data_IF_273038753997
#
_entry.id   IF_273038753997
#
_cell.length_a   1.000
_cell.length_b   1.000
_cell.length_c   1.000
_cell.angle_alpha   90.00
_cell.angle_beta   90.00
_cell.angle_gamma   90.00
#
_symmetry.space_group_name_H-M   'P 1'
#
loop_
_entity.id
_entity.type
_entity.pdbx_description
1 polymer ?
#
# COMPACT_ATOMS: atom_id res chain seq x y z
N UNK A 1 4.47 -0.59 9.32
CA UNK A 1 3.68 -1.68 8.38
C UNK A 1 3.51 -1.05 6.89
N UNK A 2 4.63 -0.99 6.22
CA UNK A 2 4.57 -0.08 5.11
C UNK A 2 4.25 -1.04 3.93
N UNK A 3 3.04 -0.94 3.17
CA UNK A 3 2.95 -1.41 1.53
C UNK A 3 3.49 -0.33 0.62
N UNK A 4 4.61 -0.56 -0.38
CA UNK A 4 4.76 0.48 -1.30
C UNK A 4 4.79 0.28 -2.61
N UNK A 5 4.71 1.12 -3.66
CA UNK A 5 4.63 0.59 -5.09
C UNK A 5 5.91 1.96 -5.40
N UNK A 6 6.76 1.75 -5.92
CA UNK A 6 8.40 2.92 -6.19
C UNK A 6 8.17 2.37 -7.33
N UNK A 7 8.14 3.45 -8.46
CA UNK A 7 8.74 3.51 -9.78
C UNK A 7 10.03 3.60 -9.49
N UNK A 8 10.68 3.48 -10.53
CA UNK A 8 11.82 3.33 -11.33
C UNK A 8 11.46 4.19 -12.83
N UNK A 9 12.19 5.42 -12.82
CA UNK A 9 11.59 6.36 -14.21
C UNK A 9 13.16 6.41 -14.46
N UNK A 10 13.46 6.20 -15.23
CA UNK A 10 15.07 7.06 -16.07
C UNK A 10 14.48 7.78 -16.77
N UNK A 11 14.30 9.02 -16.60
CA UNK A 11 14.00 9.98 -17.24
C UNK A 11 11.87 10.40 -16.93
N UNK A 12 11.51 11.51 -17.17
CA UNK A 12 10.33 11.59 -16.55
C UNK A 12 9.37 11.62 -15.01
N UNK A 13 9.35 13.25 -14.83
CA UNK A 13 8.85 12.92 -13.52
C UNK A 13 9.48 12.67 -12.44
N UNK A 14 10.02 13.85 -11.39
CA UNK A 14 10.57 13.02 -9.94
C UNK A 14 8.96 13.08 -9.11
N UNK A 15 8.52 11.49 -9.24
CA UNK A 15 7.28 11.85 -7.86
C UNK A 15 7.28 10.64 -7.50
N UNK A 16 8.13 9.67 -6.64
CA UNK A 16 7.11 9.74 -5.26
C UNK A 16 6.23 8.40 -5.36
N UNK A 17 6.37 7.28 -5.01
CA UNK A 17 5.48 6.05 -4.23
C UNK A 17 4.10 6.45 -4.99
N UNK A 18 3.62 5.60 -5.46
CA UNK A 18 2.18 5.35 -6.00
C UNK A 18 1.05 5.34 -4.42
N UNK A 19 1.96 4.45 -3.91
CA UNK A 19 0.92 3.95 -2.78
C UNK A 19 1.77 3.75 -1.30
N UNK A 20 1.67 5.11 -0.52
CA UNK A 20 2.31 4.03 0.84
C UNK A 20 0.89 4.13 2.31
N UNK A 21 1.39 2.89 2.33
CA UNK A 21 0.46 2.60 3.59
C UNK A 21 1.44 2.75 4.94
N UNK A 22 1.03 3.23 6.21
CA UNK A 22 1.41 3.40 7.44
C UNK A 22 0.86 3.02 8.37
N UNK A 23 1.04 2.29 9.95
CA UNK A 23 0.61 2.52 10.63
C UNK A 23 0.85 3.47 12.19
N UNK A 24 0.15 4.09 12.19
CA UNK A 24 0.58 4.77 13.81
C UNK A 24 -0.52 4.69 14.44
N UNK A 25 -0.30 4.31 15.63
CA UNK A 25 -0.57 4.16 16.99
C UNK A 25 -1.93 3.46 16.91
N UNK A 26 -2.26 2.01 15.71
CA UNK A 26 -3.10 1.62 15.46
C UNK A 26 -4.07 2.01 13.97
N UNK A 27 -3.55 3.25 13.61
CA UNK A 27 -4.28 3.75 12.38
C UNK A 27 -3.52 3.29 11.26
N UNK A 28 -4.18 3.11 10.20
CA UNK A 28 -3.57 2.87 8.76
C UNK A 28 -4.13 4.37 8.29
N UNK A 29 -2.40 4.94 7.56
CA UNK A 29 -2.36 6.15 6.71
C UNK A 29 -2.49 5.93 5.32
N UNK A 30 -2.48 6.63 4.54
CA UNK A 30 -2.13 6.97 3.30
C UNK A 30 -0.98 7.99 3.42
N UNK A 31 -0.02 7.59 2.54
CA UNK A 31 1.27 9.11 2.81
C UNK A 31 1.29 9.19 4.27
N UNK A 32 0.82 8.79 5.56
CA UNK A 32 1.13 9.37 6.86
C UNK A 32 0.24 10.45 6.93
N UNK A 33 -0.92 10.83 6.36
CA UNK A 33 -1.89 11.66 6.03
C UNK A 33 -3.44 11.02 7.11
N UNK A 34 -3.38 11.00 5.13
CA UNK A 34 -5.55 10.22 5.39
C UNK A 34 -5.74 9.19 5.98
N UNK A 35 -6.57 8.60 7.19
CA UNK A 35 -7.11 7.36 7.46
C UNK A 35 -7.48 6.80 6.78
N UNK A 36 -7.19 5.26 6.33
CA UNK A 36 -7.63 4.25 5.68
C UNK A 36 -8.60 3.18 6.63
N UNK A 37 -7.53 3.13 7.94
CA UNK A 37 -8.95 2.61 8.96
C UNK A 37 -8.05 2.26 10.35
N UNK A 38 -8.52 2.02 11.25
CA UNK A 38 -8.16 1.97 12.61
C UNK A 38 -8.20 1.06 13.91
N UNK A 39 -7.46 0.61 14.42
CA UNK A 39 -7.58 -0.49 15.52
C UNK A 39 -7.17 -1.83 15.29
N UNK A 40 -5.83 -1.74 14.21
CA UNK A 40 -5.12 -2.53 13.12
C UNK A 40 -3.98 -2.86 13.83
N UNK A 41 -3.53 -2.76 15.26
CA UNK A 41 -2.25 -3.00 15.93
C UNK A 41 -2.44 -3.71 16.52
N UNK A 42 -1.18 -5.32 16.63
CA UNK A 42 -1.32 -5.95 17.37
C UNK A 42 -2.79 -7.28 17.03
N UNK A 43 -2.72 -6.97 15.68
CA UNK A 43 -4.12 -7.42 15.18
C UNK A 43 -3.58 -8.61 14.12
N UNK A 44 -4.66 -9.55 13.47
CA UNK A 44 -4.18 -9.91 12.50
C UNK A 44 -5.20 -9.64 11.38
N UNK A 45 -5.09 -9.00 9.90
CA UNK A 45 -6.22 -8.17 8.77
C UNK A 45 -5.75 -8.93 7.71
N UNK A 46 -7.11 -8.99 7.04
CA UNK A 46 -6.27 -9.35 5.45
C UNK A 46 -6.22 -7.98 4.73
N UNK A 47 -5.06 -7.60 4.11
CA UNK A 47 -4.56 -6.19 3.02
C UNK A 47 -4.74 -6.89 1.88
N UNK A 48 -5.85 -6.20 0.72
CA UNK A 48 -5.51 -6.51 -0.78
C UNK A 48 -5.32 -4.93 -0.78
N UNK A 49 -4.24 -4.79 -1.84
CA UNK A 49 -3.89 -3.48 -2.72
C UNK A 49 -4.65 -4.25 -4.33
N UNK A 50 -5.37 -3.24 -5.09
CA UNK A 50 -5.91 -3.77 -6.34
C UNK A 50 -5.36 -1.91 -6.88
N UNK A 51 -4.44 -2.45 -7.61
CA UNK A 51 -3.65 -1.41 -8.51
C UNK A 51 -4.27 -1.38 -10.34
N UNK A 52 -5.23 -0.32 -10.69
CA UNK A 52 -5.87 -0.57 -11.72
C UNK A 52 -5.01 0.23 -12.74
N UNK A 53 -4.46 -0.16 -13.46
CA UNK A 53 -3.30 0.69 -14.01
C UNK A 53 -4.06 1.28 -15.67
N UNK A 54 -5.55 0.71 -15.68
CA UNK A 54 -5.71 1.28 -17.19
C UNK A 54 -6.88 2.76 -16.70
N UNK A 55 -7.77 2.06 -15.87
CA UNK A 55 -8.19 3.88 -14.94
C UNK A 55 -7.24 4.75 -14.25
N UNK A 56 -5.85 4.24 -14.32
CA UNK A 56 -5.18 5.36 -13.48
C UNK A 56 -5.25 5.24 -11.52
N UNK A 57 -5.76 3.96 -10.99
CA UNK A 57 -6.73 4.29 -9.72
C UNK A 57 -5.65 3.28 -8.88
N UNK A 58 -5.65 3.31 -7.59
CA UNK A 58 -5.81 2.28 -6.50
C UNK A 58 -6.82 2.02 -5.68
N UNK A 59 -7.17 1.09 -5.33
CA UNK A 59 -7.74 0.39 -4.33
C UNK A 59 -7.49 0.16 -2.72
N UNK A 60 -7.37 -0.07 -1.85
CA UNK A 60 -7.24 -0.52 -0.93
C UNK A 60 -8.46 -1.16 -0.05
N UNK A 61 -8.73 -2.59 0.06
CA UNK A 61 -9.58 -3.59 1.45
C UNK A 61 -8.76 -3.93 2.53
N UNK A 62 -9.54 -3.68 3.52
CA UNK A 62 -9.27 -4.11 4.96
C UNK A 62 -10.24 -5.09 5.10
N UNK A 63 -10.01 -6.80 5.23
CA UNK A 63 -10.71 -7.49 5.49
C UNK A 63 -11.91 -7.61 4.77
N UNK A 64 -11.65 -7.66 3.47
CA UNK A 64 -12.70 -7.65 1.94
C UNK A 64 -13.37 -5.98 2.00
N UNK A 65 -13.30 -5.65 2.80
CA UNK A 65 -14.47 -3.99 2.81
C UNK A 65 -12.77 -3.04 2.29
N UNK A 66 -14.32 -2.32 1.47
CA UNK A 66 -13.07 -1.25 0.35
C UNK A 66 -13.20 -0.11 1.69
N UNK A 67 -11.68 0.56 1.93
CA UNK A 67 -11.50 1.60 2.56
C UNK A 67 -10.48 2.56 1.62
N UNK A 68 -10.64 2.46 0.96
CA UNK A 68 -10.00 3.91 0.22
C UNK A 68 -9.68 3.49 -0.90
N UNK A 69 -9.63 4.28 -1.93
CA UNK A 69 -9.41 4.55 -3.37
C UNK A 69 -8.23 6.10 -3.16
N UNK A 70 -7.68 5.90 -4.53
CA UNK A 70 -7.17 7.03 -4.87
C UNK A 70 -6.36 6.90 -6.41
N UNK A 71 -6.31 8.24 -7.21
CA UNK A 71 -5.50 8.34 -8.36
C UNK A 71 -3.86 8.01 -8.52
N UNK A 72 -3.37 7.36 -8.76
CA UNK A 72 -2.42 6.94 -9.24
C UNK A 72 -0.98 8.06 -9.32
N UNK A 73 0.36 7.63 -9.48
CA UNK A 73 1.36 9.19 -10.20
C UNK A 73 1.22 8.87 -11.70
N UNK A 74 0.51 8.18 -12.33
CA UNK A 74 1.12 7.62 -13.86
C UNK A 74 1.98 6.69 -14.24
N UNK A 75 2.34 6.59 -15.05
CA UNK A 75 3.34 5.28 -15.58
C UNK A 75 4.57 5.02 -15.12
N UNK A 76 5.15 3.94 -14.64
CA UNK A 76 6.75 3.74 -14.36
C UNK A 76 6.90 2.35 -13.67
N UNK A 77 8.33 1.95 -13.53
CA UNK A 77 8.38 0.42 -13.07
C UNK A 77 8.30 0.51 -12.00
N UNK A 78 6.88 -0.18 -11.74
CA UNK A 78 6.21 -0.56 -10.19
C UNK A 78 6.74 -1.75 -9.60
N UNK A 79 6.73 -1.89 -8.26
CA UNK A 79 6.74 -3.00 -7.74
C UNK A 79 6.58 -3.00 -5.94
N UNK A 80 5.38 -4.03 -5.57
CA UNK A 80 5.73 -4.24 -4.61
C UNK A 80 6.26 -3.94 -3.31
N UNK A 81 6.31 -3.77 -2.08
CA UNK A 81 6.87 -3.83 -0.66
C UNK A 81 6.16 -4.26 0.27
N UNK A 82 6.48 -4.99 0.98
CA UNK A 82 5.79 -4.95 2.09
C UNK A 82 6.81 -5.25 3.64
N UNK A 83 6.71 -4.76 5.01
CA UNK A 83 7.57 -4.96 6.01
C UNK A 83 7.83 -3.51 6.92
N UNK A 84 8.43 -3.55 7.43
CA UNK A 84 8.95 -2.44 8.58
C UNK A 84 9.74 -1.45 7.83
N UNK A 85 9.93 -0.32 8.22
CA UNK A 85 10.11 0.54 6.99
C UNK A 85 10.12 1.92 7.93
N UNK A 86 11.30 2.13 8.51
CA UNK A 86 11.83 3.24 9.43
C UNK A 86 12.08 4.45 8.54
N UNK A 87 11.24 5.67 8.52
CA UNK A 87 11.20 6.97 8.32
C UNK A 87 10.18 7.67 8.97
N UNK A 88 10.41 8.88 9.02
CA UNK A 88 11.51 9.83 9.46
C UNK A 88 12.15 9.41 10.98
N UNK A 89 13.15 10.68 11.29
CA UNK A 89 13.74 10.83 12.57
C UNK A 89 12.47 10.61 13.86
N UNK A 90 12.96 9.91 14.86
CA UNK A 90 12.25 9.57 16.12
C UNK A 90 11.60 8.22 15.72
N UNK A 91 11.65 7.27 14.95
CA UNK A 91 11.33 6.00 14.30
C UNK A 91 11.71 4.94 15.61
N UNK A 92 11.12 4.50 16.14
CA UNK A 92 10.86 3.08 17.42
C UNK A 92 12.13 2.50 17.19
N UNK A 93 13.22 2.09 18.10
CA UNK A 93 14.34 1.00 18.14
C UNK A 93 13.53 -0.37 17.81
N UNK A 94 12.27 -0.62 17.77
CA UNK A 94 11.66 -1.62 17.93
C UNK A 94 10.61 -1.33 17.13
N UNK A 95 10.45 -2.22 15.61
CA UNK A 95 9.40 -2.09 14.61
C UNK A 95 9.28 -3.65 14.31
N UNK A 96 8.19 -4.17 14.54
CA UNK A 96 7.95 -5.34 14.03
C UNK A 96 6.40 -5.50 13.07
N UNK A 97 6.71 -6.09 11.73
CA UNK A 97 5.25 -6.44 10.96
C UNK A 97 5.49 -8.16 10.79
N UNK A 98 4.58 -8.70 10.70
CA UNK A 98 4.40 -10.76 10.64
C UNK A 98 3.51 -10.44 9.13
N UNK A 99 3.96 -11.20 8.33
CA UNK A 99 2.98 -11.29 7.28
C UNK A 99 3.03 -12.83 6.73
N UNK A 100 1.97 -12.83 6.41
CA UNK A 100 1.71 -14.36 5.87
C UNK A 100 1.09 -14.79 4.83
N UNK A 101 0.47 -15.55 3.88
CA UNK A 101 0.01 -15.92 2.73
C UNK A 101 -0.18 -14.78 2.02
N UNK A 102 1.36 -13.71 1.65
CA UNK A 102 1.57 -12.95 0.23
C UNK A 102 1.43 -13.36 -0.77
N UNK A 103 0.38 -12.92 -1.57
CA UNK A 103 0.31 -13.02 -3.26
C UNK A 103 0.36 -12.01 -3.91
N UNK A 104 1.17 -11.77 -5.13
CA UNK A 104 0.81 -10.79 -6.08
C UNK A 104 0.67 -11.41 -7.43
N UNK A 105 -0.37 -11.05 -8.09
CA UNK A 105 -0.70 -11.11 -9.28
C UNK A 105 -0.85 -9.96 -10.03
N UNK A 106 -0.09 -10.31 -11.56
CA UNK A 106 -0.49 -9.17 -12.40
C UNK A 106 -1.44 -9.77 -13.34
N UNK A 107 -2.49 -9.30 -14.03
CA UNK A 107 -3.41 -10.32 -14.34
C UNK A 107 -4.36 -8.84 -15.73
N UNK A 108 -4.65 -9.24 -17.13
CA UNK A 108 -5.03 -8.16 -17.62
C UNK A 108 -6.46 -8.74 -17.95
N UNK A 109 -6.98 -9.36 -16.72
CA UNK A 109 -8.17 -9.41 -17.49
C UNK A 109 -8.91 -9.07 -15.91
N UNK A 110 -10.06 -7.91 -16.12
CA UNK A 110 -10.74 -7.46 -15.22
C UNK A 110 -11.44 -8.71 -13.95
N UNK A 111 -11.94 -9.96 -14.29
CA UNK A 111 -12.38 -10.88 -13.39
C UNK A 111 -11.68 -11.24 -12.23
N UNK A 112 -10.17 -10.56 -12.07
CA UNK A 112 -9.32 -10.77 -10.95
C UNK A 112 -9.24 -9.86 -9.75
N UNK A 113 -10.74 -8.86 -10.03
CA UNK A 113 -10.17 -7.89 -9.04
C UNK A 113 -11.03 -8.76 -7.87
N UNK A 114 -10.24 -9.12 -6.44
CA UNK A 114 -10.36 -9.84 -5.84
C UNK A 114 -11.28 -9.63 -5.08
N UNK A 115 -12.60 -10.11 -4.64
CA UNK A 115 -13.70 -10.10 -4.07
C UNK A 115 -13.64 -10.61 -2.38
#
# INVERSE_FOLDING_TARGET
MIINSKSHSLGARKGATTLQLRIYNGDMRYNGFELVDSNLYDSWFRLNVIHNVDEGNLTVFIDGIQKFVNNDQGSGDLYFKCGVYAAPDNSSNYMESRWKNIKSTKSNDEKYKFK
#
